data_IF_428205065445
#
_entry.id   IF_428205065445
#
_cell.length_a   1.000
_cell.length_b   1.000
_cell.length_c   1.000
_cell.angle_alpha   90.00
_cell.angle_beta   90.00
_cell.angle_gamma   90.00
#
_symmetry.space_group_name_H-M   'P 1'
#
loop_
_entity.id
_entity.type
_entity.pdbx_description
1 polymer ?
#
# COMPACT_ATOMS: atom_id res chain seq x y z
N UNK A 1 -0.77 47.69 -27.14
CA UNK A 1 -0.55 47.20 -25.71
C UNK A 1 -1.67 46.00 -25.32
N UNK A 2 -1.21 45.15 -25.81
CA UNK A 2 -2.40 43.89 -25.56
C UNK A 2 -1.68 42.62 -24.69
N UNK A 3 -3.29 42.88 -23.25
CA UNK A 3 -2.96 42.35 -22.31
C UNK A 3 -2.79 40.70 -22.69
N UNK A 4 -1.60 40.15 -21.69
CA UNK A 4 -1.64 38.55 -21.59
C UNK A 4 -3.17 37.84 -20.88
N UNK A 5 -2.93 36.61 -21.30
CA UNK A 5 -4.61 35.94 -21.17
C UNK A 5 -4.04 35.06 -19.78
N UNK A 6 -5.35 35.54 -18.67
CA UNK A 6 -5.40 34.92 -17.39
C UNK A 6 -5.08 33.12 -17.24
N UNK A 7 -4.34 32.86 -16.06
CA UNK A 7 -4.15 31.58 -15.94
C UNK A 7 -5.52 30.80 -16.08
N UNK A 8 -5.36 29.45 -16.65
CA UNK A 8 -6.29 29.01 -16.50
C UNK A 8 -6.51 28.05 -15.23
N UNK A 9 -7.20 28.04 -14.66
CA UNK A 9 -7.11 27.15 -13.49
C UNK A 9 -7.44 25.50 -13.60
N UNK A 10 -6.70 24.81 -13.50
CA UNK A 10 -6.57 23.51 -13.11
C UNK A 10 -8.09 23.13 -12.73
N UNK A 11 -8.84 22.95 -13.07
CA UNK A 11 -9.89 22.23 -12.68
C UNK A 11 -9.56 20.39 -13.02
N UNK A 12 -9.85 20.23 -11.59
CA UNK A 12 -9.37 18.63 -11.45
C UNK A 12 -10.70 18.03 -12.13
N UNK A 13 -10.84 17.43 -13.31
CA UNK A 13 -11.96 17.01 -13.56
C UNK A 13 -12.02 15.57 -12.90
N UNK A 14 -12.42 15.13 -11.19
CA UNK A 14 -12.37 14.02 -10.75
C UNK A 14 -13.72 13.52 -11.40
N UNK A 15 -13.83 12.57 -11.87
CA UNK A 15 -14.48 11.75 -12.83
C UNK A 15 -14.46 10.86 -11.53
N UNK A 16 -16.04 11.39 -10.90
CA UNK A 16 -16.92 10.59 -9.75
C UNK A 16 -17.69 9.61 -10.55
N UNK A 17 -16.57 8.41 -10.42
CA UNK A 17 -17.65 6.92 -10.71
C UNK A 17 -18.63 6.33 -9.53
N UNK A 18 -19.55 7.11 -9.60
CA UNK A 18 -20.80 6.78 -8.68
C UNK A 18 -21.43 6.29 -10.13
N UNK A 19 -21.27 5.58 -10.66
CA UNK A 19 -21.92 4.62 -12.12
C UNK A 19 -22.71 3.52 -11.42
N UNK A 20 -23.69 3.55 -11.09
CA UNK A 20 -24.58 2.30 -10.85
C UNK A 20 -24.86 2.00 -12.43
N UNK A 21 -24.69 0.49 -12.36
CA UNK A 21 -24.32 -0.62 -13.74
C UNK A 21 -25.73 -0.09 -14.16
N UNK A 22 -25.34 0.88 -15.07
CA UNK A 22 -26.44 0.77 -16.34
C UNK A 22 -26.40 -0.93 -17.12
N UNK A 23 -27.34 -1.84 -16.22
CA UNK A 23 -27.35 -3.47 -17.06
C UNK A 23 -27.99 -3.53 -18.39
N UNK A 24 -28.47 -2.77 -19.30
CA UNK A 24 -29.02 -2.71 -20.33
C UNK A 24 -28.07 -2.25 -21.81
N UNK A 25 -27.56 -1.65 -21.89
CA UNK A 25 -26.82 -1.66 -22.66
C UNK A 25 -25.55 -3.03 -23.39
N UNK A 26 -25.62 -3.53 -24.51
CA UNK A 26 -25.06 -4.61 -25.18
C UNK A 26 -23.75 -3.63 -25.35
N UNK A 27 -23.38 -2.65 -25.02
CA UNK A 27 -22.20 -2.10 -25.59
C UNK A 27 -21.27 -1.45 -24.28
N UNK A 28 -21.58 -2.03 -22.76
CA UNK A 28 -20.82 -2.01 -21.76
C UNK A 28 -20.11 -2.78 -21.68
N UNK A 29 -18.96 -2.55 -22.19
CA UNK A 29 -17.61 -3.49 -22.11
C UNK A 29 -16.72 -3.41 -20.96
N UNK A 30 -17.12 -2.08 -20.01
CA UNK A 30 -15.95 -1.65 -18.99
C UNK A 30 -16.80 -1.63 -17.26
N UNK A 31 -16.46 -2.85 -16.84
CA UNK A 31 -17.08 -2.89 -15.53
C UNK A 31 -15.83 -3.14 -14.62
N UNK A 32 -15.24 -1.98 -14.17
CA UNK A 32 -13.83 -1.85 -13.25
C UNK A 32 -14.30 -2.39 -12.12
N UNK A 33 -13.48 -3.45 -11.06
CA UNK A 33 -13.97 -4.02 -10.20
C UNK A 33 -12.94 -3.41 -9.30
N UNK A 34 -13.10 -3.27 -7.77
CA UNK A 34 -12.32 -2.90 -6.58
C UNK A 34 -10.93 -3.70 -6.84
N UNK A 35 -9.92 -2.87 -6.33
CA UNK A 35 -8.10 -3.49 -6.69
C UNK A 35 -7.85 -3.97 -5.25
N UNK A 36 -7.73 -5.06 -4.60
CA UNK A 36 -6.37 -5.34 -3.48
C UNK A 36 -4.98 -4.49 -4.23
N UNK A 37 -4.55 -3.55 -3.39
CA UNK A 37 -3.32 -3.07 -3.83
C UNK A 37 -2.61 -3.53 -3.19
N UNK A 38 -0.85 -3.79 -3.04
CA UNK A 38 -0.13 -4.08 -1.89
C UNK A 38 0.95 -3.51 -2.37
N UNK A 39 1.48 -2.52 -1.74
CA UNK A 39 2.64 -1.35 -1.60
C UNK A 39 3.69 -2.26 -0.72
N UNK A 40 4.84 -2.89 -1.04
CA UNK A 40 5.86 -3.51 -0.36
C UNK A 40 7.31 -3.12 -1.09
N UNK A 41 8.05 -3.44 -0.39
CA UNK A 41 9.84 -3.87 -0.89
C UNK A 41 10.87 -3.49 0.49
N UNK A 42 11.62 -3.35 0.08
CA UNK A 42 12.99 -3.73 1.48
C UNK A 42 12.47 -2.06 2.44
N UNK A 43 13.04 -2.65 3.27
CA UNK A 43 13.19 -1.74 4.83
C UNK A 43 13.90 -0.32 4.37
N UNK A 44 13.44 1.04 4.74
CA UNK A 44 14.31 1.67 4.43
C UNK A 44 14.02 2.87 2.43
N UNK A 45 12.81 1.78 2.07
CA UNK A 45 12.61 2.21 0.65
C UNK A 45 11.88 3.74 0.62
N UNK A 46 11.24 4.23 1.86
CA UNK A 46 10.48 5.28 1.89
C UNK A 46 8.27 4.14 1.39
N UNK A 47 8.38 3.32 1.78
CA UNK A 47 7.13 3.10 1.95
C UNK A 47 5.87 3.92 2.78
N UNK A 48 6.39 3.85 3.75
CA UNK A 48 5.27 5.25 4.98
C UNK A 48 5.72 6.34 3.96
N UNK A 49 6.52 6.71 3.69
CA UNK A 49 6.33 8.51 3.20
C UNK A 49 5.46 8.12 2.24
N UNK A 50 5.24 7.04 1.12
CA UNK A 50 4.48 7.21 -0.31
C UNK A 50 3.17 6.75 0.44
N UNK A 51 2.62 6.22 0.96
CA UNK A 51 1.51 5.63 1.57
C UNK A 51 1.06 7.34 2.06
N UNK A 52 1.86 7.95 3.16
CA UNK A 52 1.59 9.36 3.97
C UNK A 52 1.26 10.23 2.46
N UNK A 53 2.22 10.29 1.58
CA UNK A 53 1.85 11.57 0.58
C UNK A 53 0.59 11.10 -0.63
N UNK A 54 0.26 9.73 -0.75
CA UNK A 54 -1.40 9.08 -1.14
C UNK A 54 -1.86 9.85 -0.46
N UNK A 55 -2.38 9.73 1.04
CA UNK A 55 -3.26 10.26 1.79
C UNK A 55 -3.26 12.02 1.77
N UNK A 56 -2.13 12.57 1.81
CA UNK A 56 -2.32 14.08 1.49
C UNK A 56 -2.82 14.65 -0.18
N UNK A 57 -2.15 13.23 -0.82
CA UNK A 57 -3.06 13.69 -2.22
C UNK A 57 -4.85 13.82 -2.60
N UNK A 58 -5.18 12.79 -1.43
CA UNK A 58 -6.72 13.18 -0.86
C UNK A 58 -6.85 11.44 -2.27
N UNK A 59 -6.30 11.27 -2.47
CA UNK A 59 -6.64 9.56 -3.54
C UNK A 59 -7.56 8.98 -3.20
N UNK A 60 -8.53 8.76 -3.47
CA UNK A 60 -9.77 7.23 -2.85
C UNK A 60 -9.55 6.26 -2.32
N UNK A 61 -8.40 6.05 -2.18
CA UNK A 61 -8.48 5.05 -1.46
C UNK A 61 -8.78 4.49 -0.02
N UNK A 62 -9.08 3.24 0.09
CA UNK A 62 -9.22 3.03 1.86
C UNK A 62 -7.90 2.57 1.82
N UNK A 63 -6.95 3.04 2.92
CA UNK A 63 -5.93 2.03 3.43
C UNK A 63 -5.89 2.00 4.43
N UNK A 64 -5.69 0.63 4.64
CA UNK A 64 -5.19 -0.49 5.71
C UNK A 64 -5.25 0.10 6.60
N UNK A 65 -5.65 -0.15 7.78
CA UNK A 65 -5.25 0.52 9.00
C UNK A 65 -4.73 -1.26 10.42
N UNK A 66 -3.31 -1.42 10.59
CA UNK A 66 -3.15 -2.45 10.54
C UNK A 66 -3.15 -2.62 12.23
N UNK A 67 -3.52 -3.76 12.54
CA UNK A 67 -4.01 -3.86 14.24
C UNK A 67 -2.37 -4.32 15.06
N UNK A 68 -2.16 -3.68 16.26
CA UNK A 68 -0.92 -3.83 16.68
C UNK A 68 -1.16 -4.55 18.31
N UNK A 69 -0.06 -5.19 19.14
CA UNK A 69 0.00 -5.52 19.97
C UNK A 69 0.60 -4.57 21.32
N UNK A 70 1.56 -3.67 20.23
CA UNK A 70 2.42 -2.56 20.77
C UNK A 70 1.67 -1.47 21.65
N UNK A 71 2.02 -0.48 22.85
CA UNK A 71 1.32 0.40 23.20
C UNK A 71 1.26 1.52 22.38
N UNK A 72 0.04 2.40 22.80
CA UNK A 72 0.11 3.71 21.84
C UNK A 72 0.99 4.37 21.75
N UNK A 73 1.35 5.23 21.11
CA UNK A 73 2.12 6.33 21.79
C UNK A 73 1.54 7.57 21.70
N UNK A 74 2.06 8.89 22.21
CA UNK A 74 1.01 9.66 22.74
C UNK A 74 0.57 10.69 21.28
N UNK A 75 1.27 10.44 20.32
CA UNK A 75 0.57 11.29 19.33
C UNK A 75 -0.25 10.21 17.88
N UNK A 76 -0.18 9.17 18.52
CA UNK A 76 -0.74 7.76 17.50
C UNK A 76 -2.56 8.08 18.26
N UNK A 77 -3.37 7.60 16.81
CA UNK A 77 -4.97 7.77 17.07
C UNK A 77 -5.37 6.09 17.47
N UNK A 78 -6.15 5.69 17.91
CA UNK A 78 -6.57 4.34 17.44
C UNK A 78 -7.64 4.19 16.29
N UNK A 79 -7.82 2.96 15.64
CA UNK A 79 -8.61 2.94 14.44
C UNK A 79 -7.83 4.06 13.38
N UNK A 80 -6.90 4.80 13.27
CA UNK A 80 -6.53 5.65 12.52
C UNK A 80 -4.93 5.08 12.16
N UNK A 81 -3.83 4.97 13.15
CA UNK A 81 -2.57 4.82 12.50
C UNK A 81 -2.79 3.39 13.28
N UNK A 82 -3.04 2.96 13.97
CA UNK A 82 -3.35 1.49 13.97
C UNK A 82 -4.35 0.98 15.13
N UNK A 83 -4.94 0.00 14.84
CA UNK A 83 -5.47 -0.83 15.70
C UNK A 83 -5.03 -1.49 16.47
N UNK A 84 -5.00 -0.78 18.18
CA UNK A 84 -4.33 -1.22 19.31
C UNK A 84 -4.73 -2.07 19.59
N UNK A 85 -4.64 -3.19 20.27
CA UNK A 85 -5.26 -4.63 20.95
C UNK A 85 -4.56 -5.21 21.52
N UNK A 86 -4.97 -5.81 22.84
CA UNK A 86 -4.13 -6.51 23.32
C UNK A 86 -3.64 -7.75 22.80
N UNK A 87 -2.87 -8.04 23.47
CA UNK A 87 -2.28 -10.29 23.00
C UNK A 87 -3.11 -11.31 22.92
N UNK A 88 -3.86 -10.98 24.17
CA UNK A 88 -5.05 -12.19 23.85
C UNK A 88 -6.05 -11.80 22.83
N UNK A 89 -6.67 -10.14 22.86
CA UNK A 89 -7.29 -9.88 21.51
C UNK A 89 -6.65 -10.59 19.89
N UNK A 90 -5.61 -10.23 20.14
CA UNK A 90 -4.75 -10.51 18.62
C UNK A 90 -4.44 -12.27 18.67
N UNK A 91 -4.41 -12.73 19.83
CA UNK A 91 -4.86 -14.68 19.77
C UNK A 91 -5.83 -14.50 19.18
N UNK A 92 -6.89 -14.72 19.78
CA UNK A 92 -7.94 -14.88 19.44
C UNK A 92 -8.51 -14.40 17.85
N UNK A 93 -7.82 -13.31 17.14
CA UNK A 93 -8.03 -12.60 15.72
C UNK A 93 -7.13 -13.78 14.82
N UNK A 94 -6.16 -14.32 15.69
CA UNK A 94 -5.58 -15.66 14.56
C UNK A 94 -6.43 -17.05 14.64
N UNK A 95 -6.54 -17.50 15.47
CA UNK A 95 -7.19 -18.47 16.24
C UNK A 95 -8.84 -18.52 15.04
N UNK A 96 -9.62 -16.97 15.08
CA UNK A 96 -10.28 -17.01 14.60
C UNK A 96 -10.73 -16.76 13.07
N UNK A 97 -9.25 -16.83 12.63
CA UNK A 97 -8.79 -16.73 11.31
C UNK A 97 -8.96 -15.41 10.48
N UNK A 98 -9.17 -13.81 11.09
CA UNK A 98 -9.84 -12.54 11.01
C UNK A 98 -8.27 -12.11 10.27
N UNK A 99 -6.92 -12.16 10.65
CA UNK A 99 -6.20 -11.83 9.78
C UNK A 99 -5.66 -12.19 8.14
N UNK A 100 -5.37 -10.95 7.50
CA UNK A 100 -4.60 -11.48 5.79
C UNK A 100 -3.35 -11.96 6.14
N UNK A 101 -3.09 -11.51 6.80
CA UNK A 101 -1.39 -11.89 7.26
C UNK A 101 -1.08 -11.16 8.77
N UNK A 102 -0.29 -11.89 9.43
CA UNK A 102 0.19 -11.12 10.74
C UNK A 102 2.23 -11.69 10.71
N UNK A 103 2.63 -10.70 11.79
CA UNK A 103 4.03 -10.76 11.93
C UNK A 103 4.48 -10.37 13.78
N UNK A 104 5.59 -11.27 13.83
CA UNK A 104 6.10 -10.35 15.57
C UNK A 104 7.18 -9.35 14.70
N UNK A 105 6.92 -8.24 15.29
CA UNK A 105 7.80 -7.16 15.10
C UNK A 105 8.52 -6.51 16.71
N UNK A 106 9.80 -7.13 16.59
CA UNK A 106 10.22 -6.46 17.81
C UNK A 106 9.29 -6.84 19.03
N UNK A 107 8.81 -7.60 19.39
CA UNK A 107 8.32 -8.98 20.29
C UNK A 107 6.66 -8.40 20.30
N UNK A 108 6.28 -7.52 19.31
CA UNK A 108 4.70 -7.45 19.44
C UNK A 108 4.17 -7.49 18.16
N UNK A 109 3.14 -8.26 17.96
CA UNK A 109 2.20 -8.47 16.93
C UNK A 109 1.89 -7.32 15.80
N UNK A 110 1.75 -7.51 14.91
CA UNK A 110 1.15 -6.83 14.00
C UNK A 110 0.72 -7.59 12.75
N UNK A 111 -0.82 -7.28 12.30
CA UNK A 111 -1.63 -7.70 11.24
C UNK A 111 -2.79 -6.52 10.54
N UNK A 112 -3.06 -7.85 9.73
CA UNK A 112 -4.42 -6.89 8.78
C UNK A 112 -5.34 -7.84 9.06
N UNK A 113 -6.63 -7.02 9.55
CA UNK A 113 -8.05 -7.70 9.68
C UNK A 113 -8.26 -7.71 8.39
N UNK A 114 -9.02 -8.61 8.20
CA UNK A 114 -10.19 -9.14 6.84
C UNK A 114 -11.08 -8.21 6.30
N UNK A 115 -11.58 -7.93 7.93
CA UNK A 115 -12.96 -7.35 7.78
C UNK A 115 -12.87 -5.70 7.37
N UNK A 116 -12.08 -5.25 7.45
CA UNK A 116 -11.90 -3.71 6.62
C UNK A 116 -11.53 -3.76 5.74
N UNK A 117 -10.91 -4.80 4.39
CA UNK A 117 -10.32 -4.59 3.67
C UNK A 117 -11.81 -5.76 2.54
N UNK A 118 -12.29 -6.71 3.38
CA UNK A 118 -14.07 -7.24 2.61
C UNK A 118 -14.88 -5.64 2.49
N UNK A 119 -15.24 -5.00 3.35
CA UNK A 119 -15.82 -4.20 3.69
C UNK A 119 -15.95 -2.83 2.46
N UNK A 120 -14.25 -2.67 2.62
CA UNK A 120 -13.55 -1.61 1.74
C UNK A 120 -13.85 -1.85 0.08
N UNK A 121 -13.83 -3.29 -0.18
CA UNK A 121 -13.56 -3.86 -1.50
C UNK A 121 -15.43 -3.79 -1.66
N UNK A 122 -16.36 -4.53 -0.85
CA UNK A 122 -17.70 -4.62 -1.25
C UNK A 122 -18.35 -2.95 -1.04
N UNK A 123 -18.11 -2.03 -0.50
CA UNK A 123 -18.21 -0.71 -1.37
C UNK A 123 -17.54 -0.17 -2.39
N UNK A 124 -17.02 -0.79 -2.98
CA UNK A 124 -16.46 -0.38 -4.43
C UNK A 124 -15.44 0.51 -4.28
N UNK A 125 -14.42 0.42 -3.37
CA UNK A 125 -13.40 1.48 -2.83
C UNK A 125 -12.29 0.26 -3.11
N UNK A 126 -11.00 0.68 -4.09
CA UNK A 126 -9.73 0.43 -3.97
C UNK A 126 -8.97 0.72 -2.63
N UNK A 127 -8.33 -1.05 -1.92
CA UNK A 127 -7.92 -0.97 -0.74
C UNK A 127 -6.10 -0.71 -1.47
N UNK A 128 -5.40 -0.44 -0.43
CA UNK A 128 -4.37 0.15 -0.43
C UNK A 128 -3.92 -0.41 1.15
N UNK A 129 -2.40 -1.72 1.21
CA UNK A 129 -2.08 -1.81 1.81
C UNK A 129 -0.20 -2.15 2.24
N UNK A 130 -0.02 -1.63 3.19
CA UNK A 130 1.57 -1.68 2.96
C UNK A 130 1.98 -2.86 4.16
N UNK A 131 2.91 -3.42 3.45
CA UNK A 131 3.27 -4.93 4.02
C UNK A 131 4.89 -4.87 3.69
N UNK A 132 5.72 -6.07 4.27
CA UNK A 132 7.08 -6.38 4.14
C UNK A 132 6.68 -7.25 2.57
N UNK A 133 8.11 -7.73 2.67
CA UNK A 133 7.99 -8.26 1.63
C UNK A 133 7.36 -10.16 1.51
N UNK A 134 7.48 -10.34 3.12
CA UNK A 134 7.45 -11.80 3.73
C UNK A 134 6.06 -11.96 3.88
N UNK A 135 5.31 -10.83 4.27
CA UNK A 135 3.54 -10.49 4.20
C UNK A 135 3.20 -10.18 2.76
N UNK A 136 3.76 -9.78 1.83
CA UNK A 136 2.92 -9.87 0.64
C UNK A 136 2.97 -11.14 -0.45
N UNK A 137 4.31 -12.03 0.64
CA UNK A 137 4.30 -13.09 -0.13
C UNK A 137 3.08 -13.97 0.26
N UNK A 138 2.23 -13.72 1.48
CA UNK A 138 1.45 -14.61 1.84
C UNK A 138 0.46 -14.06 1.15
N UNK A 139 0.01 -12.58 1.35
CA UNK A 139 -1.02 -12.23 0.25
C UNK A 139 -1.42 -12.75 -0.61
N UNK A 140 -0.23 -12.82 -1.69
CA UNK A 140 -0.02 -13.37 -2.92
C UNK A 140 -0.40 -14.65 -3.11
N UNK A 141 -0.06 -15.83 -2.24
CA UNK A 141 -0.95 -16.81 -1.67
C UNK A 141 -2.73 -16.99 -1.52
N UNK A 142 -3.17 -16.12 -0.82
CA UNK A 142 -4.17 -16.19 -0.07
C UNK A 142 -5.21 -15.29 -1.08
N UNK A 143 -4.26 -14.31 -1.89
CA UNK A 143 -5.14 -13.41 -2.99
C UNK A 143 -4.30 -13.32 -4.13
N UNK A 144 -4.71 -14.00 -5.03
CA UNK A 144 -3.53 -14.36 -6.23
C UNK A 144 -3.75 -13.13 -7.08
N UNK A 145 -5.20 -12.65 -7.43
CA UNK A 145 -5.41 -11.63 -8.04
C UNK A 145 -5.61 -10.20 -7.07
N UNK A 146 -4.68 -9.81 -5.93
CA UNK A 146 -3.90 -8.62 -5.53
C UNK A 146 -2.94 -8.15 -6.55
N UNK A 147 -3.03 -6.77 -6.57
CA UNK A 147 -2.19 -5.65 -7.51
C UNK A 147 -0.87 -5.44 -6.60
N UNK A 148 0.34 -6.14 -6.67
CA UNK A 148 1.78 -6.39 -5.76
C UNK A 148 2.74 -4.92 -6.86
N UNK A 149 2.52 -4.16 -6.09
CA UNK A 149 3.73 -2.80 -6.48
C UNK A 149 5.07 -3.09 -5.37
N UNK A 150 6.34 -3.34 -5.92
CA UNK A 150 7.33 -3.62 -5.61
C UNK A 150 8.12 -2.14 -5.52
N UNK A 151 8.33 -1.07 -4.35
CA UNK A 151 9.50 0.02 -4.10
C UNK A 151 10.31 -0.59 -3.73
N UNK A 152 11.34 0.19 -4.57
CA UNK A 152 12.50 0.05 -4.41
C UNK A 152 13.66 1.52 -4.52
N UNK A 153 15.04 1.26 -4.21
CA UNK A 153 15.68 2.51 -4.73
C UNK A 153 16.65 2.57 -5.66
N UNK A 154 17.02 3.37 -6.38
CA UNK A 154 17.67 3.59 -7.58
C UNK A 154 19.09 2.76 -7.44
N UNK A 155 19.78 2.61 -5.93
CA UNK A 155 21.16 1.93 -5.76
C UNK A 155 20.65 1.07 -4.52
N UNK A 156 21.82 0.31 -4.42
CA UNK A 156 21.77 -0.21 -3.06
C UNK A 156 22.84 0.66 -1.79
N UNK A 157 23.71 1.65 -2.27
CA UNK A 157 24.31 2.60 -1.88
C UNK A 157 23.50 4.22 -1.49
N UNK A 158 22.22 4.25 -2.10
CA UNK A 158 20.78 4.99 -1.62
C UNK A 158 20.29 4.37 -0.59
N UNK A 159 19.83 3.14 -0.96
CA UNK A 159 19.25 2.26 0.28
C UNK A 159 20.03 2.50 1.53
N UNK A 160 21.53 2.22 1.51
CA UNK A 160 22.11 2.44 3.11
C UNK A 160 22.02 3.49 3.39
N UNK A 161 22.52 4.60 2.50
CA UNK A 161 22.71 6.13 3.48
C UNK A 161 21.20 6.41 3.68
N UNK A 162 19.88 5.96 3.58
CA UNK A 162 18.48 5.90 3.78
C UNK A 162 18.24 5.45 5.60
N UNK A 163 19.41 4.14 5.18
CA UNK A 163 18.70 3.55 6.21
C UNK A 163 19.94 3.84 7.79
N UNK A 164 21.00 4.49 7.02
CA UNK A 164 21.96 5.34 7.79
C UNK A 164 21.17 6.84 8.71
N UNK A 165 20.67 7.01 8.08
CA UNK A 165 19.71 8.49 8.26
C UNK A 165 18.78 8.54 9.79
N UNK A 166 18.33 7.00 10.01
CA UNK A 166 17.75 6.73 11.06
C UNK A 166 18.15 6.83 12.30
N UNK A 167 18.47 7.75 13.13
CA UNK A 167 18.95 7.69 14.19
C UNK A 167 19.36 7.10 15.67
N UNK A 168 18.59 5.80 15.20
CA UNK A 168 18.09 4.81 15.99
C UNK A 168 19.25 3.21 15.82
N UNK A 169 19.94 3.63 14.91
CA UNK A 169 20.62 1.83 14.55
C UNK A 169 22.40 1.92 15.19
N UNK A 170 22.42 0.69 15.44
CA UNK A 170 23.82 0.63 15.81
C UNK A 170 23.97 -0.14 14.93
N UNK A 171 25.72 0.18 14.51
CA UNK A 171 26.34 -0.55 13.54
C UNK A 171 25.79 -2.32 12.96
N UNK A 172 25.29 -3.17 14.31
CA UNK A 172 25.02 -4.51 13.82
C UNK A 172 23.53 -4.12 13.27
N UNK A 173 22.87 -3.52 13.95
CA UNK A 173 21.39 -3.71 13.32
C UNK A 173 21.69 -3.01 11.95
N UNK A 174 22.23 -2.13 11.62
CA UNK A 174 22.19 -1.64 10.02
C UNK A 174 22.94 -3.41 8.98
N UNK A 175 24.21 -3.70 9.45
CA UNK A 175 24.29 -4.66 8.70
C UNK A 175 22.91 -6.04 8.78
N UNK A 176 22.39 -5.92 9.81
CA UNK A 176 21.23 -6.78 9.46
C UNK A 176 20.54 -6.50 8.47
N UNK A 177 19.79 -5.09 8.77
CA UNK A 177 18.81 -4.51 7.84
C UNK A 177 19.81 -4.57 6.47
N UNK A 178 20.62 -4.32 6.02
CA UNK A 178 21.17 -4.19 4.71
C UNK A 178 21.58 -5.78 3.94
N UNK A 179 21.59 -6.99 4.98
CA UNK A 179 21.56 -8.16 4.43
C UNK A 179 20.12 -8.78 4.37
N UNK A 180 18.48 -7.83 5.11
CA UNK A 180 17.52 -8.44 5.13
C UNK A 180 16.84 -7.94 3.45
N UNK A 181 17.47 -6.64 3.51
CA UNK A 181 17.23 -5.84 2.05
C UNK A 181 17.87 -6.48 0.99
N UNK A 182 18.82 -6.85 0.78
CA UNK A 182 19.14 -7.69 0.02
C UNK A 182 18.42 -9.24 -0.78
N UNK A 183 17.86 -9.88 0.70
CA UNK A 183 17.09 -10.86 0.17
C UNK A 183 15.43 -10.98 0.03
N UNK A 184 15.45 -9.56 0.63
CA UNK A 184 13.88 -8.92 -0.23
C UNK A 184 14.18 -8.40 -1.37
N UNK A 185 14.77 -8.11 -2.23
CA UNK A 185 15.34 -7.97 -3.83
C UNK A 185 15.23 -8.80 -4.33
N UNK A 186 15.56 -10.16 -3.88
CA UNK A 186 15.83 -11.00 -4.65
C UNK A 186 14.41 -12.43 -4.58
N UNK A 187 12.91 -11.30 -4.25
CA UNK A 187 11.81 -11.49 -3.83
C UNK A 187 11.34 -10.89 -4.90
N UNK A 188 11.32 -10.11 -5.71
CA UNK A 188 10.95 -9.00 -6.56
C UNK A 188 9.83 -9.63 -7.66
N UNK A 189 10.08 -10.93 -8.19
CA UNK A 189 9.42 -11.97 -9.06
C UNK A 189 7.79 -12.16 -8.60
N UNK A 190 7.46 -12.11 -7.13
CA UNK A 190 6.18 -12.05 -6.53
C UNK A 190 5.67 -10.91 -7.04
N UNK A 191 5.77 -9.71 -7.69
CA UNK A 191 4.99 -8.74 -7.58
C UNK A 191 4.86 -8.44 -9.18
N UNK A 192 3.97 -7.89 -9.46
CA UNK A 192 3.47 -7.50 -10.20
C UNK A 192 4.34 -5.75 -11.33
N UNK A 193 4.62 -5.16 -10.27
CA UNK A 193 5.47 -3.94 -10.66
C UNK A 193 6.15 -3.61 -9.59
N UNK A 194 7.73 -2.78 -10.58
CA UNK A 194 8.60 -2.39 -9.45
C UNK A 194 8.37 -0.80 -9.95
N UNK A 195 8.64 0.17 -8.87
CA UNK A 195 9.12 1.47 -8.94
C UNK A 195 9.84 1.61 -7.88
N UNK A 196 10.82 2.94 -8.46
CA UNK A 196 12.36 3.12 -7.97
C UNK A 196 11.58 4.41 -7.30
N UNK A 197 11.68 4.51 -6.13
CA UNK A 197 11.38 5.61 -5.19
C UNK A 197 12.49 6.87 -4.98
N UNK A 198 12.78 7.32 -5.72
CA UNK A 198 14.12 8.15 -6.37
C UNK A 198 13.64 9.20 -5.27
N UNK A 199 14.94 9.66 -5.01
CA UNK A 199 14.95 10.98 -3.89
C UNK A 199 14.52 12.06 -4.29
N UNK A 200 13.51 13.14 -3.39
CA UNK A 200 13.24 14.75 -3.98
C UNK A 200 11.88 14.41 -4.57
N UNK A 201 11.83 12.69 -5.52
CA UNK A 201 10.57 12.71 -6.22
C UNK A 201 9.66 11.66 -5.53
N UNK A 202 9.24 12.36 -4.84
CA UNK A 202 8.18 11.71 -4.13
C UNK A 202 6.47 11.63 -4.98
N UNK A 203 6.35 12.88 -5.74
CA UNK A 203 5.12 12.80 -6.37
C UNK A 203 5.29 12.72 -7.06
N UNK A 204 5.92 11.96 -8.29
CA UNK A 204 6.41 10.90 -9.20
C UNK A 204 6.13 9.39 -8.91
N UNK A 205 7.01 9.17 -7.61
CA UNK A 205 6.48 8.15 -7.64
C UNK A 205 5.21 7.64 -7.32
N UNK A 206 4.41 8.52 -6.72
CA UNK A 206 2.99 8.53 -6.48
C UNK A 206 2.05 8.49 -7.98
N UNK A 207 2.57 9.42 -8.75
CA UNK A 207 2.25 9.09 -9.68
C UNK A 207 2.02 8.58 -10.78
N UNK A 208 2.87 7.58 -10.66
CA UNK A 208 3.60 6.58 -11.16
C UNK A 208 2.34 5.54 -11.26
N UNK A 209 2.30 4.83 -9.62
CA UNK A 209 1.14 4.24 -8.36
C UNK A 209 0.19 4.48 -9.08
N UNK A 210 -0.16 5.66 -9.10
CA UNK A 210 -1.94 6.31 -9.67
C UNK A 210 -2.13 5.92 -10.69
N UNK A 211 -0.85 6.14 -11.94
CA UNK A 211 -1.10 5.67 -13.59
C UNK A 211 -1.12 3.73 -13.24
N UNK A 212 -0.95 3.35 -12.66
CA UNK A 212 -0.44 1.81 -12.78
C UNK A 212 -1.86 1.41 -11.95
N UNK A 213 -2.69 1.41 -10.99
CA UNK A 213 -4.15 1.51 -10.73
C UNK A 213 -4.72 1.73 -11.94
N UNK A 214 -4.83 3.19 -12.23
CA UNK A 214 -5.50 3.51 -13.33
C UNK A 214 -5.73 2.75 -14.54
N UNK A 215 -4.91 1.69 -14.93
CA UNK A 215 -4.66 1.01 -15.91
C UNK A 215 -5.17 -0.35 -15.51
N UNK A 216 -4.81 -0.84 -14.35
CA UNK A 216 -5.29 -2.38 -13.72
C UNK A 216 -7.24 -1.93 -14.14
N UNK A 217 -7.39 -1.38 -13.57
CA UNK A 217 -8.99 -0.60 -14.02
C UNK A 217 -9.36 -0.70 -15.26
N UNK A 218 -8.85 -0.45 -16.48
CA UNK A 218 -9.34 -1.08 -18.11
C UNK A 218 -8.63 -2.08 -18.80
N UNK A 219 -8.26 -3.12 -17.84
CA UNK A 219 -7.86 -4.41 -18.05
C UNK A 219 -9.30 -5.19 -19.03
N UNK A 220 -9.29 -6.17 -20.12
CA UNK A 220 -10.07 -6.32 -20.53
C UNK A 220 -10.81 -7.63 -19.52
N UNK A 221 -9.97 -8.25 -19.15
CA UNK A 221 -10.22 -9.23 -17.31
C UNK A 221 -9.94 -8.35 -16.85
N UNK A 222 -10.32 -8.25 -15.84
CA UNK A 222 -10.26 -7.18 -14.74
C UNK A 222 -10.13 -8.02 -13.22
N UNK A 223 -9.42 -7.84 -12.71
CA UNK A 223 -8.87 -8.40 -11.52
C UNK A 223 -9.94 -8.67 -10.23
N UNK A 224 -10.73 -9.76 -10.26
CA UNK A 224 -11.18 -10.22 -9.08
C UNK A 224 -10.67 -10.60 -7.83
N UNK A 225 -10.82 -9.99 -6.68
CA UNK A 225 -10.31 -10.37 -5.32
C UNK A 225 -11.56 -11.25 -4.23
N UNK A 226 -10.87 -11.93 -4.33
CA UNK A 226 -12.14 -13.05 -3.15
C UNK A 226 -11.26 -13.26 -2.20
N UNK A 227 -11.55 -12.85 -0.46
CA UNK A 227 -10.98 -13.11 0.67
C UNK A 227 -11.72 -13.64 1.68
#
# INVERSE_FOLDING_TARGET
>A
MEGYPKKLRHESVWYNLSMTPNTDSEFNVHDPQPLLIVISGPSGVGKDTVMQRMQERGLPFHFVVTATTRPKRNTEVHGRDYWFVSKEEFARMIDEDELIEYAVVYGDYKGIPKQQVREALASGMDVVMRIDVQGAETVRKLAPQALMIFITTESEEDLVRRLETRKTETPDSLAIRIATARKELKRVEVFDYVIVNREFHLDETVDVIRSIIQAEHHRVVPRKVEL
#
